data_IF_711738906143
#
_entry.id   IF_711738906143
#
_cell.length_a   1.000
_cell.length_b   1.000
_cell.length_c   1.000
_cell.angle_alpha   90.00
_cell.angle_beta   90.00
_cell.angle_gamma   90.00
#
_symmetry.space_group_name_H-M   'P 1'
#
loop_
_entity.id
_entity.type
_entity.pdbx_description
1 polymer ?
#
# COMPACT_ATOMS: atom_id res chain seq x y z
N UNK A 1 -9.57 -19.56 11.90
CA UNK A 1 -8.45 -18.56 12.51
C UNK A 1 -7.08 -19.55 11.62
N UNK A 2 -6.05 -18.39 10.42
CA UNK A 2 -5.24 -19.24 10.12
C UNK A 2 -3.53 -18.89 10.98
N UNK A 3 -3.26 -19.90 10.91
CA UNK A 3 -1.92 -19.72 11.94
C UNK A 3 -0.82 -18.83 11.20
N UNK A 4 -0.31 -17.87 12.14
CA UNK A 4 0.90 -17.67 11.70
C UNK A 4 2.27 -17.63 11.65
N UNK A 5 2.51 -18.52 10.79
CA UNK A 5 3.53 -18.59 10.10
C UNK A 5 4.80 -18.02 10.87
N UNK A 6 5.69 -18.40 11.83
CA UNK A 6 6.66 -17.56 12.34
C UNK A 6 7.57 -16.59 11.13
N UNK A 7 7.64 -16.01 11.85
CA UNK A 7 9.17 -15.03 10.45
C UNK A 7 9.89 -15.15 10.78
N UNK A 8 10.76 -16.47 10.27
CA UNK A 8 12.25 -16.39 9.91
C UNK A 8 12.82 -15.18 10.14
N UNK A 9 13.74 -15.20 10.46
CA UNK A 9 14.54 -14.02 10.70
C UNK A 9 15.45 -13.25 9.29
N UNK A 10 15.49 -14.71 8.91
CA UNK A 10 16.54 -14.83 7.28
C UNK A 10 15.90 -15.20 6.11
N UNK A 11 14.93 -15.49 6.23
CA UNK A 11 13.70 -15.32 5.20
C UNK A 11 13.52 -14.39 4.66
N UNK A 12 13.55 -14.66 3.00
CA UNK A 12 13.21 -13.16 1.78
C UNK A 12 12.00 -13.04 2.28
N UNK A 13 11.77 -11.40 1.95
CA UNK A 13 10.48 -10.73 2.36
C UNK A 13 9.35 -11.24 1.43
N UNK A 14 8.12 -11.57 1.46
CA UNK A 14 7.10 -11.80 0.60
C UNK A 14 7.18 -10.56 -0.67
N UNK A 15 6.94 -11.02 -2.24
CA UNK A 15 6.75 -10.03 -2.99
C UNK A 15 6.33 -8.90 -2.52
N UNK A 16 6.24 -7.67 -2.63
CA UNK A 16 4.99 -7.27 -2.40
C UNK A 16 3.62 -7.18 -3.79
N UNK A 17 2.61 -7.18 -3.53
CA UNK A 17 1.62 -7.22 -4.38
C UNK A 17 1.67 -6.03 -5.49
N UNK A 18 1.05 -5.84 -6.22
CA UNK A 18 0.71 -4.79 -7.15
C UNK A 18 0.45 -3.50 -6.30
N UNK A 19 -0.59 -3.61 -5.60
CA UNK A 19 -1.27 -2.35 -4.73
C UNK A 19 -0.26 -2.21 -3.71
N UNK A 20 0.51 -3.09 -3.21
CA UNK A 20 1.84 -2.25 -2.22
C UNK A 20 2.96 -1.80 -2.85
N UNK A 21 3.15 -2.00 -4.02
CA UNK A 21 4.36 -1.03 -4.96
C UNK A 21 4.11 0.11 -5.38
N UNK A 22 2.44 0.30 -6.00
CA UNK A 22 1.44 1.28 -6.53
C UNK A 22 1.27 2.22 -4.78
N UNK A 23 1.25 1.60 -3.93
CA UNK A 23 0.79 2.85 -2.10
C UNK A 23 2.14 3.08 -1.75
N UNK A 24 3.51 2.30 -2.06
CA UNK A 24 4.56 3.03 -2.02
C UNK A 24 5.11 4.16 -2.70
N UNK A 25 4.58 4.06 -4.28
CA UNK A 25 4.88 5.08 -5.13
C UNK A 25 4.07 6.17 -4.86
N UNK A 26 2.62 5.98 -4.61
CA UNK A 26 1.84 7.80 -4.26
C UNK A 26 1.76 7.98 -3.08
N UNK A 27 1.86 7.12 -1.94
CA UNK A 27 2.59 7.81 -0.36
C UNK A 27 2.92 9.05 -0.55
N UNK A 28 3.98 9.24 -1.03
CA UNK A 28 4.99 10.44 -1.18
C UNK A 28 4.08 12.09 -1.74
N UNK A 29 3.45 11.28 -2.78
CA UNK A 29 2.82 12.33 -3.58
C UNK A 29 1.11 12.89 -2.86
N UNK A 30 0.80 11.54 -2.32
CA UNK A 30 -0.03 11.98 -1.47
C UNK A 30 -0.08 13.12 -0.36
N UNK A 31 1.40 12.47 0.26
CA UNK A 31 1.82 13.25 1.66
C UNK A 31 1.67 14.41 1.50
N UNK A 32 2.65 15.10 0.30
CA UNK A 32 2.80 16.05 -0.17
C UNK A 32 1.45 16.93 -0.74
N UNK A 33 0.71 16.47 -1.14
CA UNK A 33 -1.25 16.78 -1.63
C UNK A 33 -1.66 17.47 0.21
N UNK A 34 -1.87 16.61 0.90
CA UNK A 34 -2.44 16.68 2.13
C UNK A 34 -1.12 16.30 3.46
N UNK A 35 -0.62 17.38 3.61
CA UNK A 35 0.97 17.17 4.63
C UNK A 35 0.14 17.18 6.04
N UNK A 36 -1.50 17.48 6.18
CA UNK A 36 -1.49 17.54 7.25
C UNK A 36 -2.82 16.09 7.80
N UNK A 37 -3.13 15.49 6.62
CA UNK A 37 -3.87 13.80 6.88
C UNK A 37 -3.11 13.03 7.74
N UNK A 38 -3.57 12.33 8.80
CA UNK A 38 -3.60 11.30 9.24
C UNK A 38 -3.27 9.98 8.28
N UNK A 39 -1.80 9.62 8.82
CA UNK A 39 -1.28 8.19 8.03
C UNK A 39 -2.83 7.07 7.39
N UNK A 40 -3.83 6.88 8.43
CA UNK A 40 -5.23 6.65 7.98
C UNK A 40 -6.06 6.93 6.75
N UNK A 41 -5.93 8.11 6.64
CA UNK A 41 -6.50 8.64 5.67
C UNK A 41 -5.84 8.85 4.40
N UNK A 42 -4.94 9.21 4.41
CA UNK A 42 -3.67 8.95 3.36
C UNK A 42 -3.90 7.32 2.82
N UNK A 43 -4.10 6.54 3.62
CA UNK A 43 -4.37 5.05 3.16
C UNK A 43 -5.70 4.81 2.18
N UNK A 44 -6.70 5.46 3.09
CA UNK A 44 -8.14 5.20 2.52
C UNK A 44 -7.82 6.24 1.06
N UNK A 45 -7.31 7.17 0.75
CA UNK A 45 -7.38 8.10 -0.67
C UNK A 45 -6.24 7.19 -1.30
N UNK A 46 -5.37 6.86 -1.57
CA UNK A 46 -4.57 5.94 -1.79
C UNK A 46 -5.75 4.33 -2.54
N UNK A 47 -6.40 4.28 -1.31
CA UNK A 47 -6.79 3.30 -1.93
C UNK A 47 -8.57 3.26 -2.49
N UNK A 48 -8.86 4.46 -2.88
CA UNK A 48 -9.51 5.10 -3.57
C UNK A 48 -9.18 5.21 -5.17
N UNK A 49 -8.15 5.74 -5.51
CA UNK A 49 -7.36 6.26 -5.65
C UNK A 49 -7.10 4.72 -6.98
N UNK A 50 -6.35 3.73 -6.51
CA UNK A 50 -6.38 2.49 -6.64
C UNK A 50 -7.45 1.84 -7.33
N UNK A 51 -8.75 1.96 -6.17
CA UNK A 51 -9.97 1.42 -7.11
C UNK A 51 -10.16 2.22 -8.91
N UNK A 52 -9.86 3.08 -8.46
CA UNK A 52 -10.30 4.03 -9.79
C UNK A 52 -9.32 4.10 -10.84
N UNK A 53 -8.04 3.41 -10.86
CA UNK A 53 -7.30 2.80 -11.95
C UNK A 53 -8.05 1.52 -12.91
N UNK A 54 -7.76 1.68 -13.86
CA UNK A 54 -8.83 0.50 -14.56
C UNK A 54 -7.44 -0.48 -14.24
N UNK A 55 -8.45 -2.08 -14.50
CA UNK A 55 -7.85 -2.77 -14.55
C UNK A 55 -6.46 -3.40 -15.44
N UNK A 56 -6.47 -3.21 -16.29
CA UNK A 56 -5.08 -2.65 -17.01
C UNK A 56 -3.85 -2.42 -16.26
N UNK A 57 -3.98 -1.71 -15.26
CA UNK A 57 -3.23 -1.06 -14.59
C UNK A 57 -3.11 -1.43 -13.10
N UNK A 58 -3.90 -2.15 -12.46
CA UNK A 58 -3.51 -3.00 -11.33
C UNK A 58 -2.82 -4.02 -11.52
#
# INVERSE_FOLDING_TARGET
RKRKRERVPDAPKRPASSFLLFMSDQRPIVKEKHPNMTYPDLMKEIGTLWKKLPESQR
#
